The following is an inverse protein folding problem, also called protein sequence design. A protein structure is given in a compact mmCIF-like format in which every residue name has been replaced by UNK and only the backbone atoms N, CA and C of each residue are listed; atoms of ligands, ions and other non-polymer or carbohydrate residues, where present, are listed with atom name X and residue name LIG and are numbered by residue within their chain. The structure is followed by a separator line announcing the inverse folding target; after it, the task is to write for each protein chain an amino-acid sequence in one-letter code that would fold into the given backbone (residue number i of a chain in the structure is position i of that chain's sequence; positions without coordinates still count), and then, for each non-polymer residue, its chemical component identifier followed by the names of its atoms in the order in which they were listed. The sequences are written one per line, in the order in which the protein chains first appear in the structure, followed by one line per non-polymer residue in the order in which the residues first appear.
data_IF_537186372525
#
_entry.id   IF_537186372525
#
_cell.length_a   1.000
_cell.length_b   1.000
_cell.length_c   1.000
_cell.angle_alpha   90.00
_cell.angle_beta   90.00
_cell.angle_gamma   90.00
#
_symmetry.space_group_name_H-M   'P 1'
#
loop_
_entity.id
_entity.type
_entity.pdbx_description
1 polymer ?
#
# COMPACT_ATOMS: atom_id res chain seq x y z
N UNK A 1 1.13 10.58 11.16
CA UNK A 1 -0.49 10.79 10.94
C UNK A 1 -0.09 9.70 9.50
N UNK A 2 -0.82 8.64 9.62
CA UNK A 2 -1.12 8.09 8.65
C UNK A 2 -2.05 6.56 8.70
N UNK A 3 -2.58 6.70 6.95
CA UNK A 3 -3.49 5.47 7.29
C UNK A 3 -3.02 4.71 5.87
N UNK A 4 -3.04 3.34 5.93
CA UNK A 4 -2.74 2.89 4.60
C UNK A 4 -3.04 1.60 4.62
N UNK A 5 -3.36 0.99 3.47
CA UNK A 5 -3.80 -1.02 2.98
C UNK A 5 -2.41 -1.11 2.78
N UNK A 6 -2.23 -2.67 2.97
CA UNK A 6 -1.87 -3.60 2.58
C UNK A 6 -2.47 -4.47 1.61
N UNK A 7 -2.23 -5.17 0.87
CA UNK A 7 -3.65 -6.09 0.05
C UNK A 7 -2.94 -6.97 -0.75
N UNK A 8 -3.65 -8.19 -1.33
CA UNK A 8 -3.74 -9.29 -2.36
C UNK A 8 -4.55 -9.47 -2.92
N UNK A 9 -4.57 -9.81 -4.02
CA UNK A 9 -5.52 -10.30 -5.09
C UNK A 9 -5.63 -11.73 -4.74
N UNK A 10 -6.79 -12.28 -4.02
CA UNK A 10 -6.90 -13.80 -4.53
C UNK A 10 -6.89 -14.44 -5.90
N UNK A 11 -7.22 -13.73 -6.69
CA UNK A 11 -7.43 -14.17 -8.05
C UNK A 11 -6.11 -13.67 -9.00
N UNK A 12 -5.28 -12.80 -9.15
CA UNK A 12 -4.50 -12.82 -9.81
C UNK A 12 -3.06 -12.72 -9.09
N UNK A 13 -3.13 -12.72 -8.11
CA UNK A 13 -1.77 -12.70 -7.08
C UNK A 13 -1.37 -11.68 -6.89
N UNK A 14 -1.48 -10.46 -7.50
CA UNK A 14 -1.27 -9.31 -7.47
C UNK A 14 -0.57 -8.63 -5.99
N UNK A 15 -0.11 -8.02 -5.83
CA UNK A 15 -0.04 -7.52 -4.74
C UNK A 15 -0.03 -5.85 -4.73
N UNK A 16 -0.36 -5.15 -3.43
CA UNK A 16 -0.57 -3.62 -3.41
C UNK A 16 -0.53 -2.90 -1.89
N UNK A 17 0.00 -1.34 -2.22
CA UNK A 17 0.25 -1.14 -0.79
C UNK A 17 -0.26 0.45 -1.16
N UNK A 18 -1.44 1.16 -0.43
CA UNK A 18 -1.78 2.32 -0.86
C UNK A 18 -1.81 3.28 0.73
N UNK A 19 -1.24 4.19 0.42
CA UNK A 19 -1.17 5.35 1.97
C UNK A 19 -1.10 6.63 1.68
N UNK A 20 -1.77 7.01 2.70
CA UNK A 20 -1.97 8.48 2.69
C UNK A 20 -1.31 9.33 3.92
N UNK A 21 -0.72 10.81 3.63
CA UNK A 21 -0.12 11.34 5.02
C UNK A 21 -0.23 12.63 4.46
N UNK A 22 -0.63 13.27 5.74
CA UNK A 22 0.01 14.90 6.25
C UNK A 22 1.28 15.11 6.32
N UNK A 23 2.09 14.26 6.08
CA UNK A 23 3.92 14.23 5.86
C UNK A 23 3.79 14.07 4.27
N UNK A 24 4.95 14.94 3.61
CA UNK A 24 5.35 15.04 2.20
C UNK A 24 6.05 13.29 1.92
N UNK A 25 5.51 12.75 0.59
CA UNK A 25 6.20 12.01 -0.04
C UNK A 25 6.11 10.47 1.06
N UNK A 26 4.89 10.44 1.22
CA UNK A 26 4.88 9.15 2.41
C UNK A 26 5.06 7.71 2.53
N UNK A 27 5.07 7.42 0.84
CA UNK A 27 5.11 6.46 0.15
C UNK A 27 6.33 5.76 -0.41
N UNK A 28 7.17 7.24 -0.20
CA UNK A 28 8.54 6.42 -0.36
C UNK A 28 9.49 5.56 0.77
N UNK A 29 8.39 6.32 2.04
CA UNK A 29 9.03 5.28 2.98
C UNK A 29 8.16 4.59 4.10
N UNK A 30 6.93 4.40 3.62
CA UNK A 30 6.22 3.78 3.84
C UNK A 30 5.34 2.24 2.66
N UNK A 31 5.51 2.06 1.42
CA UNK A 31 5.17 1.53 0.81
C UNK A 31 6.18 0.52 0.14
N UNK A 32 5.73 -0.76 0.46
CA UNK A 32 6.70 -1.90 0.65
C UNK A 32 6.29 -3.12 -0.64
N UNK A 33 6.35 -4.08 -1.82
CA UNK A 33 5.68 -4.71 -2.07
C UNK A 33 6.83 -5.41 -3.19
N UNK A 34 6.54 -7.24 -3.04
CA UNK A 34 7.12 -7.62 -4.07
C UNK A 34 6.80 -8.89 -4.44
N UNK A 35 6.72 -8.52 -5.71
CA UNK A 35 6.30 -9.95 -6.72
C UNK A 35 6.17 -11.48 -6.15
N UNK A 36 5.53 -11.93 -5.92
CA UNK A 36 5.11 -13.20 -5.07
C UNK A 36 5.82 -13.68 -3.71
N UNK A 37 6.17 -12.30 -3.13
CA UNK A 37 6.90 -12.57 -1.55
C UNK A 37 5.37 -11.98 -0.89
N UNK A 38 5.03 -10.81 -1.48
CA UNK A 38 3.63 -10.17 -0.55
C UNK A 38 3.63 -8.38 -0.31
N UNK A 39 3.24 -7.91 0.88
CA UNK A 39 3.28 -6.50 0.97
C UNK A 39 3.69 -5.86 2.15
N UNK A 40 4.45 -5.01 2.54
CA UNK A 40 4.28 -4.43 3.73
C UNK A 40 3.86 -3.02 3.85
N UNK A 41 3.53 -2.51 4.88
CA UNK A 41 3.52 -1.18 5.22
C UNK A 41 4.37 -0.44 6.40
N UNK A 42 5.59 0.14 6.76
CA UNK A 42 5.55 0.37 8.10
C UNK A 42 6.09 2.23 8.54
N UNK A 43 5.03 2.47 9.26
CA UNK A 43 4.69 3.58 9.08
C UNK A 43 4.83 4.34 10.91
N UNK A 44 3.65 4.99 11.45
CA UNK A 44 3.90 6.01 12.28
C UNK A 44 4.94 6.88 13.24
N UNK A 45 5.88 6.40 13.95
CA UNK A 45 7.23 6.92 13.61
C UNK A 45 8.01 5.89 12.94
N UNK A 46 8.11 5.88 11.61
CA UNK A 46 8.40 5.32 10.60
C UNK A 46 9.81 4.86 10.37
N UNK A 47 9.75 3.51 9.92
CA UNK A 47 11.69 2.71 9.85
C UNK A 47 11.30 2.18 8.30
N UNK A 48 12.12 2.89 7.58
CA UNK A 48 11.86 2.29 6.39
C UNK A 48 12.42 0.91 6.28
N UNK A 49 13.35 0.53 7.06
CA UNK A 49 14.66 -0.53 7.10
C UNK A 49 13.34 -1.97 7.18
N UNK A 50 12.37 -1.91 8.36
CA UNK A 50 11.16 -2.72 8.63
C UNK A 50 10.77 -2.97 7.07
N UNK A 51 10.11 -2.56 5.98
CA UNK A 51 9.27 -2.67 4.60
C UNK A 51 10.52 -3.42 4.18
N UNK A 52 11.55 -2.94 3.80
CA UNK A 52 12.86 -4.12 3.27
C UNK A 52 13.19 -5.46 3.73
N UNK A 53 13.19 -5.27 5.23
CA UNK A 53 13.77 -6.43 6.04
C UNK A 53 12.14 -7.21 6.32
N UNK A 54 10.92 -6.89 6.13
CA UNK A 54 9.73 -7.60 5.87
C UNK A 54 9.46 -8.43 4.44
N UNK A 55 9.84 -7.65 3.48
CA UNK A 55 9.76 -8.39 2.43
C UNK A 55 10.94 -9.36 2.13
N UNK A 56 11.99 -9.21 2.81
CA UNK A 56 12.90 -10.18 2.79
C UNK A 56 12.94 -11.56 3.12
N UNK A 57 11.91 -11.48 4.87
CA UNK A 57 11.65 -12.44 5.66
C UNK A 57 10.51 -12.83 4.70
N UNK A 58 9.37 -12.44 4.09
CA UNK A 58 8.43 -12.69 3.27
C UNK A 58 8.69 -13.76 1.82
N UNK A 59 9.90 -13.66 1.36
CA UNK A 59 10.49 -14.05 0.10
C UNK A 59 11.00 -15.37 0.53
N UNK A 60 11.41 -15.17 2.03
CA UNK A 60 11.83 -16.54 2.43
C UNK A 60 10.70 -17.71 2.75
N UNK A 61 9.45 -17.47 2.28
CA UNK A 61 8.21 -18.00 3.05
C UNK A 61 8.19 -17.82 4.58
N UNK A 62 8.40 -16.67 4.97
CA UNK A 62 8.17 -16.67 6.42
C UNK A 62 6.48 -16.30 6.01
N UNK A 63 5.42 -16.87 6.80
CA UNK A 63 4.36 -16.09 6.73
C UNK A 63 4.09 -14.56 6.99
N UNK A 64 3.07 -13.78 7.13
CA UNK A 64 2.36 -11.94 7.66
C UNK A 64 2.89 -12.59 9.01
N UNK A 65 2.32 -13.44 9.94
CA UNK A 65 2.55 -13.71 11.17
C UNK A 65 4.17 -13.83 11.79
N UNK A 66 4.54 -14.69 11.16
CA UNK A 66 6.04 -14.47 11.21
C UNK A 66 7.12 -13.66 10.94
N UNK A 67 6.82 -12.94 10.12
CA UNK A 67 7.16 -11.73 9.55
C UNK A 67 7.33 -10.40 10.83
N UNK A 68 5.92 -10.19 11.30
CA UNK A 68 6.29 -9.09 11.94
C UNK A 68 6.61 -9.92 13.55
N UNK A 69 6.16 -11.11 13.71
CA UNK A 69 7.02 -11.29 14.75
C UNK A 69 8.13 -10.89 15.17
N UNK A 70 9.23 -11.81 14.11
CA UNK A 70 10.60 -11.37 13.46
C UNK A 70 10.98 -9.60 13.88
N UNK A 71 10.19 -8.92 13.22
CA UNK A 71 10.53 -7.32 13.01
C UNK A 71 10.45 -6.87 14.42
N UNK A 72 9.45 -7.36 15.52
CA UNK A 72 9.42 -6.98 16.47
C UNK A 72 10.32 -7.39 17.51
N UNK A 73 10.40 -8.73 17.28
CA UNK A 73 11.70 -9.36 17.95
C UNK A 73 13.28 -8.34 17.92
N UNK A 74 13.59 -8.00 16.65
CA UNK A 74 14.54 -7.77 16.09
C UNK A 74 14.62 -6.17 15.48
N UNK A 75 13.92 -5.61 15.69
CA UNK A 75 13.87 -4.12 15.25
C UNK A 75 14.35 -2.93 16.59
N UNK A 76 14.93 -2.00 16.10
CA UNK A 76 14.86 -1.11 17.58
C UNK A 76 13.92 -0.58 17.40
N UNK A 77 13.10 0.03 18.57
CA UNK A 77 12.39 0.69 19.12
C UNK A 77 10.34 0.02 18.63
N UNK A 78 10.53 -1.09 18.46
CA UNK A 78 9.14 -1.67 18.20
C UNK A 78 8.08 -0.71 19.20
N UNK A 79 8.14 -0.43 19.85
CA UNK A 79 7.16 0.42 20.64
C UNK A 79 6.19 1.61 19.52
N UNK A 80 7.53 1.63 18.82
CA UNK A 80 6.82 3.13 18.24
C UNK A 80 6.24 3.07 17.05
N UNK A 81 6.38 1.54 16.88
CA UNK A 81 6.42 1.04 14.87
C UNK A 81 4.85 0.86 14.65
N UNK A 82 4.56 1.02 13.72
CA UNK A 82 3.24 0.25 13.38
C UNK A 82 3.63 -0.28 11.87
N UNK A 83 3.63 -1.95 11.63
CA UNK A 83 3.78 -2.38 10.60
C UNK A 83 2.46 -3.41 10.01
N UNK A 84 2.26 -3.24 9.33
CA UNK A 84 1.50 -3.91 8.36
C UNK A 84 1.58 -5.29 7.44
N UNK A 85 0.96 -6.16 7.10
CA UNK A 85 1.83 -7.09 6.30
C UNK A 85 0.78 -8.27 5.94
N UNK A 86 0.35 -8.95 4.36
CA UNK A 86 -0.21 -9.60 3.72
C UNK A 86 0.76 -10.22 3.10
N UNK A 87 1.33 -12.12 3.23
CA UNK A 87 2.38 -12.91 2.87
C UNK A 87 1.13 -13.72 1.15
N UNK A 88 2.24 -14.21 0.58
CA UNK A 88 2.16 -15.31 -0.61
C UNK A 88 0.61 -15.99 -0.37
N UNK A 89 0.12 -16.41 0.53
CA UNK A 89 -1.17 -16.91 1.20
C UNK A 89 -2.33 -16.37 1.30
N UNK A 90 -2.29 -15.00 1.39
CA UNK A 90 -3.45 -14.06 1.85
C UNK A 90 -3.58 -14.12 3.41
N UNK A 91 -2.79 -14.70 4.07
CA UNK A 91 -2.60 -14.40 5.71
C UNK A 91 -1.77 -12.52 5.59
N UNK A 92 -2.66 -12.11 7.09
CA UNK A 92 -2.03 -10.72 7.48
C UNK A 92 -2.02 -10.91 8.92
N UNK A 93 -1.24 -9.94 9.00
CA UNK A 93 -0.41 -9.35 10.33
C UNK A 93 -0.18 -7.72 10.60
N UNK A 94 -0.23 -7.79 11.80
CA UNK A 94 -0.27 -6.11 12.20
C UNK A 94 0.50 -6.17 13.66
N UNK A 95 1.49 -5.29 13.39
CA UNK A 95 2.17 -4.60 15.13
C UNK A 95 1.80 -3.20 14.56
N UNK A 96 1.25 -3.18 15.93
CA UNK A 96 0.68 -1.37 16.74
C UNK A 96 1.35 -1.43 17.79
N UNK A 97 2.70 -0.67 18.24
CA UNK A 97 3.23 -0.85 19.53
C UNK A 97 2.16 0.56 19.86
N UNK A 98 2.70 0.14 21.23
CA UNK A 98 2.13 1.30 22.67
C UNK A 98 2.13 2.55 22.63
N UNK A 99 3.60 3.24 22.15
CA UNK A 99 3.55 4.59 21.57
C UNK A 99 3.09 5.07 20.57
N UNK A 100 2.28 4.21 19.42
CA UNK A 100 1.76 5.20 18.03
C UNK A 100 0.76 6.17 18.88
N UNK A 101 0.92 6.67 17.93
CA UNK A 101 0.63 8.60 18.02
C UNK A 101 -0.82 8.57 17.61
N UNK A 102 -1.27 9.39 18.44
CA UNK A 102 -2.75 9.40 18.77
C UNK A 102 -3.62 8.54 18.87
N UNK A 103 -5.15 8.51 18.25
CA UNK A 103 -5.87 7.75 17.74
C UNK A 103 -5.11 6.68 16.79
N UNK A 104 -4.79 5.22 17.68
CA UNK A 104 -4.00 4.65 16.36
C UNK A 104 -5.09 3.32 16.56
N UNK A 105 -5.26 2.41 15.23
CA UNK A 105 -6.37 1.59 15.13
C UNK A 105 -5.50 0.71 14.10
N UNK A 106 -6.13 -0.44 13.70
CA UNK A 106 -5.97 -1.56 13.07
C UNK A 106 -6.93 -2.56 12.45
N UNK A 107 -7.00 -2.85 11.60
CA UNK A 107 -8.19 -4.34 11.59
C UNK A 107 -7.79 -4.74 10.33
N UNK A 108 -7.83 -6.22 9.79
CA UNK A 108 -7.56 -7.04 9.00
C UNK A 108 -8.64 -7.93 8.77
N UNK A 109 -8.59 -8.64 7.95
CA UNK A 109 -8.89 -9.89 7.17
C UNK A 109 -8.63 -10.65 6.15
N UNK A 110 -8.79 -11.83 5.62
CA UNK A 110 -7.82 -12.35 4.20
C UNK A 110 -7.93 -11.53 3.29
N UNK A 111 -6.26 -11.73 2.94
CA UNK A 111 -5.56 -10.84 1.75
C UNK A 111 -5.53 -9.32 2.33
N UNK A 112 -5.91 -8.53 2.86
CA UNK A 112 -5.97 -7.37 3.46
C UNK A 112 -5.70 -6.79 4.73
N UNK A 113 -5.09 -6.19 4.85
CA UNK A 113 -4.90 -5.31 6.22
C UNK A 113 -4.41 -3.72 6.18
N UNK A 114 -5.65 -3.08 6.97
CA UNK A 114 -5.50 -1.84 7.06
C UNK A 114 -5.26 -1.18 8.43
N UNK A 115 -4.90 -0.36 8.72
CA UNK A 115 -4.12 0.55 10.07
C UNK A 115 -3.60 2.13 9.95
N UNK A 116 -3.95 2.88 10.61
CA UNK A 116 -3.24 4.39 10.90
C UNK A 116 -3.09 4.57 12.74
N UNK A 117 -2.40 5.68 12.35
CA UNK A 117 -2.17 6.35 13.83
C UNK A 117 -2.81 7.76 13.65
N UNK A 118 -2.55 8.64 14.34
CA UNK A 118 -3.01 10.07 14.25
C UNK A 118 -4.74 10.29 13.64
N UNK A 119 -5.35 9.81 14.15
CA UNK A 119 -7.01 9.28 13.08
C UNK A 119 -7.70 9.78 13.74
N UNK A 120 -8.29 10.70 12.78
CA UNK A 120 -9.91 11.10 13.33
C UNK A 120 -11.08 9.99 14.84
N UNK A 121 -11.18 8.55 14.21
CA UNK A 121 -11.17 8.10 15.39
C UNK A 121 -10.66 6.37 14.93
N UNK A 122 -10.88 5.36 15.93
CA UNK A 122 -10.62 4.35 15.95
C UNK A 122 -11.49 3.35 14.76
N UNK A 123 -12.40 3.50 14.38
CA UNK A 123 -13.55 3.32 13.05
C UNK A 123 -12.77 2.94 11.82
N UNK A 124 -11.87 4.35 11.44
CA UNK A 124 -11.43 4.06 10.35
C UNK A 124 -10.96 2.82 9.46
N UNK A 125 -9.76 2.49 10.44
CA UNK A 125 -9.39 1.23 9.44
C UNK A 125 -10.31 -0.36 9.15
N UNK A 126 -11.14 -0.22 9.87
CA UNK A 126 -12.53 -1.72 9.81
C UNK A 126 -13.23 -0.98 8.67
N UNK A 127 -13.49 0.59 8.29
CA UNK A 127 -14.30 0.78 7.31
C UNK A 127 -13.11 0.53 6.23
N UNK A 128 -12.18 0.97 6.37
CA UNK A 128 -11.56 0.60 5.11
C UNK A 128 -11.47 -0.79 4.68
N UNK A 129 -10.74 -1.78 5.44
CA UNK A 129 -11.35 -3.21 5.35
C UNK A 129 -12.57 -4.06 4.72
N UNK A 130 -13.82 -2.88 5.28
CA UNK A 130 -15.26 -3.32 4.40
C UNK A 130 -15.12 -2.63 3.28
N UNK A 131 -14.65 -1.44 3.02
CA UNK A 131 -14.42 -0.86 1.88
C UNK A 131 -13.64 -1.93 0.70
N UNK A 132 -12.74 -2.71 0.98
CA UNK A 132 -11.98 -3.25 0.01
C UNK A 132 -12.43 -4.94 -0.14
N UNK A 133 -13.50 -5.10 0.59
CA UNK A 133 -14.13 -6.64 0.83
C UNK A 133 -15.27 -6.29 0.04
N UNK A 134 -15.89 -5.14 -0.06
CA UNK A 134 -16.88 -4.70 -1.11
C UNK A 134 -16.73 -4.75 -1.99
N UNK A 135 -15.54 -4.35 -2.44
CA UNK A 135 -14.80 -3.98 -3.98
C UNK A 135 -14.56 -5.23 -4.80
N UNK A 136 -14.84 -4.62 -6.03
CA UNK A 136 -14.39 -5.84 -7.21
C UNK A 136 -13.60 -5.00 -8.10
N UNK A 137 -12.72 -5.84 -9.22
CA UNK A 137 -12.12 -5.64 -10.24
C UNK A 137 -10.58 -5.17 -9.99
N UNK A 138 -10.07 -4.53 -10.84
CA UNK A 138 -8.40 -4.49 -10.57
C UNK A 138 -8.23 -3.65 -9.02
N UNK A 139 -7.00 -4.37 -8.37
CA UNK A 139 -6.84 -4.16 -7.31
C UNK A 139 -6.39 -2.68 -7.24
N UNK A 140 -5.65 -2.22 -8.28
CA UNK A 140 -5.88 -0.40 -8.01
C UNK A 140 -6.99 -0.27 -7.90
N UNK A 141 -8.33 -0.17 -8.44
CA UNK A 141 -9.37 -0.05 -8.41
C UNK A 141 -9.93 -0.24 -6.64
N UNK A 142 -9.28 -1.19 -6.59
CA UNK A 142 -10.22 -1.72 -5.05
C UNK A 142 -9.17 -0.61 -4.02
N UNK A 143 -8.17 -0.66 -4.02
CA UNK A 143 -7.11 0.44 -3.36
C UNK A 143 -7.99 2.08 -3.26
N UNK A 144 -7.75 2.32 -4.42
CA UNK A 144 -8.29 4.05 -4.32
C UNK A 144 -9.67 3.67 -4.09
N UNK A 145 -10.62 2.82 -4.02
CA UNK A 145 -11.84 2.58 -3.12
C UNK A 145 -11.78 2.84 -1.84
N UNK A 146 -10.87 1.45 -1.49
CA UNK A 146 -10.71 1.75 -0.37
C UNK A 146 -9.70 3.10 0.54
N UNK A 147 -9.23 3.84 -0.03
CA UNK A 147 -8.20 4.95 0.59
C UNK A 147 -9.43 6.56 0.73
N UNK A 148 -10.39 6.04 -0.42
CA UNK A 148 -11.68 7.25 -0.26
C UNK A 148 -12.83 6.74 1.07
N UNK A 149 -12.77 5.37 1.31
CA UNK A 149 -13.51 4.98 2.27
C UNK A 149 -12.49 5.66 3.93
N UNK A 150 -11.89 5.17 3.57
CA UNK A 150 -10.71 5.64 4.51
C UNK A 150 -11.43 7.40 5.12
N UNK A 151 -11.08 8.20 3.96
CA UNK A 151 -11.37 9.24 4.05
C UNK A 151 -13.12 10.32 4.44
N UNK A 152 -13.81 9.45 3.40
CA UNK A 152 -15.24 9.45 4.24
C UNK A 152 -15.42 8.95 5.72
N UNK A 153 -14.40 7.62 6.15
CA UNK A 153 -15.08 7.47 7.48
C UNK A 153 -13.83 8.78 8.28
N UNK A 154 -13.30 9.97 7.65
CA UNK A 154 -13.03 10.94 8.53
C UNK A 154 -11.72 10.61 8.56
N UNK A 155 -10.46 9.83 7.92
CA UNK A 155 -8.92 9.42 7.68
C UNK A 155 -8.08 9.71 8.56
N UNK A 156 -7.52 11.15 8.70
CA UNK A 156 -6.58 11.26 9.82
C UNK A 156 -7.31 12.44 10.80
N UNK A 157 -6.61 12.38 11.70
CA UNK A 157 -7.48 13.91 12.85
C UNK A 157 -6.95 15.37 11.82
N UNK A 158 -6.18 15.60 11.17
CA UNK A 158 -6.08 16.43 9.79
C UNK A 158 -5.81 16.53 8.97
N UNK A 159 -5.33 17.10 8.01
CA UNK A 159 -5.83 17.51 6.40
C UNK A 159 -4.99 16.55 5.74
N UNK A 160 -4.83 15.65 4.88
CA UNK A 160 -3.81 15.10 4.35
C UNK A 160 -3.12 15.79 3.03
N UNK A 161 -1.58 15.32 2.88
CA UNK A 161 -1.31 16.41 1.67
C UNK A 161 -0.56 15.23 0.82
N UNK A 162 0.14 14.26 1.14
CA UNK A 162 0.47 13.06 0.10
C UNK A 162 -0.10 11.81 0.17
N UNK A 163 -0.13 11.15 -0.67
CA UNK A 163 -0.54 9.93 -1.19
C UNK A 163 0.20 8.53 -2.23
N UNK A 164 -0.19 7.67 -2.17
CA UNK A 164 0.68 6.56 -2.69
C UNK A 164 0.13 5.41 -3.01
N UNK A 165 0.17 4.74 -4.08
CA UNK A 165 -0.08 3.64 -4.55
C UNK A 165 0.83 2.70 -5.11
N UNK A 166 1.31 1.37 -5.03
CA UNK A 166 2.14 0.57 -5.16
C UNK A 166 1.68 -0.58 -5.31
N UNK A 167 1.47 -0.92 -6.89
CA UNK A 167 1.16 -2.48 -7.17
C UNK A 167 2.81 -3.51 -8.13
N UNK A 168 2.35 -4.74 -7.42
CA UNK A 168 3.28 -5.83 -8.15
C UNK A 168 2.93 -6.72 -8.68
N UNK A 169 3.48 -7.34 -9.88
CA UNK A 169 2.32 -8.75 -9.99
C UNK A 169 4.09 -9.18 -10.41
N UNK A 170 3.72 -10.21 -11.55
CA UNK A 170 4.51 -11.52 -12.04
C UNK A 170 5.97 -10.99 -12.48
N UNK A 171 5.98 -9.43 -12.79
CA UNK A 171 7.72 -9.12 -13.06
C UNK A 171 8.52 -8.47 -11.98
N UNK A 172 9.82 -8.61 -12.14
CA UNK A 172 10.69 -7.76 -10.68
C UNK A 172 10.61 -6.69 -10.54
N UNK A 173 9.56 -5.58 -11.12
CA UNK A 173 9.94 -4.25 -10.88
C UNK A 173 7.95 -4.10 -10.33
N UNK A 174 7.98 -2.74 -9.99
CA UNK A 174 6.36 -2.73 -9.56
C UNK A 174 5.94 -1.85 -11.10
N UNK A 175 4.64 -2.75 -11.40
CA UNK A 175 3.96 -2.66 -12.35
C UNK A 175 3.17 -1.50 -12.51
N UNK A 176 2.86 -0.95 -11.00
CA UNK A 176 2.76 0.85 -10.73
C UNK A 176 3.39 1.28 -9.94
N UNK A 177 3.98 2.61 -9.86
CA UNK A 177 4.01 3.31 -8.69
C UNK A 177 3.78 4.74 -9.03
N UNK A 178 2.81 4.78 -8.01
CA UNK A 178 2.16 6.34 -8.67
C UNK A 178 1.82 6.99 -6.80
N UNK A 179 2.61 8.25 -7.09
CA UNK A 179 2.80 9.30 -5.77
C UNK A 179 2.20 10.40 -5.99
N UNK A 180 1.52 11.49 -5.26
CA UNK A 180 1.28 12.62 -5.22
C UNK A 180 2.06 12.72 -3.53
N UNK A 181 3.06 13.55 -3.90
CA UNK A 181 4.22 13.56 -2.91
C UNK A 181 4.02 15.09 -2.00
N UNK A 182 3.21 15.82 -2.16
CA UNK A 182 2.25 17.08 -1.79
C UNK A 182 1.30 17.85 -2.06
N UNK A 183 0.64 18.25 -2.03
CA UNK A 183 -0.51 19.11 -2.39
C UNK A 183 -1.55 19.60 -1.59
N UNK A 184 -2.21 20.36 -2.08
CA UNK A 184 -2.98 21.73 -0.79
C UNK A 184 -4.41 21.09 -1.29
N UNK A 185 -5.06 20.32 -2.11
CA UNK A 185 -5.87 19.90 -2.53
C UNK A 185 -5.75 18.18 -2.03
N UNK A 186 -7.13 17.25 -2.56
CA UNK A 186 -6.66 15.97 -1.68
C UNK A 186 -5.62 15.48 -2.49
N UNK A 187 -4.77 14.62 -2.08
CA UNK A 187 -3.89 13.78 -2.66
C UNK A 187 -4.45 12.32 -2.95
N UNK A 188 -5.57 11.68 -2.60
CA UNK A 188 -6.19 10.29 -2.98
C UNK A 188 -6.59 10.79 -4.01
N UNK A 189 -7.33 11.99 -4.19
CA UNK A 189 -8.16 12.08 -5.80
C UNK A 189 -7.49 12.76 -6.79
N UNK A 190 -6.25 13.56 -6.35
CA UNK A 190 -5.35 12.94 -7.55
C UNK A 190 -4.71 11.97 -7.80
N UNK A 191 -4.16 10.93 -6.73
CA UNK A 191 -3.74 9.69 -6.93
C UNK A 191 -4.56 8.79 -7.60
N UNK A 192 -5.84 8.96 -7.35
CA UNK A 192 -6.88 8.19 -8.28
C UNK A 192 -7.37 8.63 -9.36
N UNK A 193 -7.13 10.28 -9.89
CA UNK A 193 -6.79 10.57 -11.33
C UNK A 193 -5.45 9.82 -12.13
N UNK A 194 -4.85 9.87 -11.28
CA UNK A 194 -3.42 9.48 -11.70
C UNK A 194 -3.35 8.09 -12.58
N UNK A 195 -4.18 6.93 -11.22
CA UNK A 195 -4.39 5.91 -11.46
C UNK A 195 -5.08 5.43 -12.91
N UNK A 196 -6.55 6.36 -13.00
CA UNK A 196 -7.07 6.34 -13.89
C UNK A 196 -6.54 6.88 -15.52
N UNK A 197 -5.21 7.64 -15.79
CA UNK A 197 -4.67 8.05 -16.89
C UNK A 197 -3.87 6.77 -16.70
N UNK A 198 -3.26 6.08 -15.64
CA UNK A 198 -1.92 5.09 -16.05
C UNK A 198 -2.66 3.63 -16.43
N UNK A 199 -3.85 3.02 -15.43
CA UNK A 199 -4.39 1.90 -15.82
C UNK A 199 -4.07 1.23 -17.39
N UNK A 200 -5.09 2.17 -18.44
CA UNK A 200 -5.12 1.16 -19.40
C UNK A 200 -3.71 1.00 -20.58
N UNK A 201 -3.00 1.83 -19.67
CA UNK A 201 -1.22 1.67 -20.67
C UNK A 201 -0.50 0.32 -19.57
N UNK A 202 -1.02 0.01 -18.37
CA UNK A 202 0.18 -0.26 -17.76
C UNK A 202 0.26 -1.54 -18.47
N UNK A 203 -0.16 -2.35 -18.98
CA UNK A 203 0.01 -3.87 -19.25
C UNK A 203 0.83 -3.22 -21.10
N UNK A 204 0.96 -2.32 -21.72
CA UNK A 204 1.44 -2.41 -22.67
C UNK A 204 3.36 -1.60 -22.35
N UNK A 205 3.04 -0.94 -20.79
CA UNK A 205 4.37 -0.75 -20.30
C UNK A 205 5.49 -1.85 -20.06
N UNK A 206 4.64 -3.04 -19.04
CA UNK A 206 5.08 -4.40 -19.34
C UNK A 206 5.57 -5.23 -20.77
N UNK A 207 4.52 -4.82 -21.15
CA UNK A 207 4.91 -5.62 -22.74
C UNK A 207 6.42 -4.95 -23.42
N UNK A 208 6.51 -3.38 -23.24
CA UNK A 208 7.20 -3.09 -23.56
C UNK A 208 8.47 -3.08 -23.47
N UNK A 209 8.62 -3.62 -21.57
CA UNK A 209 10.18 -4.30 -21.35
C UNK A 209 10.42 -5.65 -21.85
N UNK A 210 9.26 -6.40 -21.37
CA UNK A 210 9.64 -8.16 -22.14
C UNK A 210 10.07 -8.27 -23.36
N UNK A 211 8.59 -7.69 -24.12
CA UNK A 211 9.12 -8.08 -25.64
C UNK A 211 8.46 -6.67 -26.45
N UNK A 212 9.04 -5.74 -26.76
CA UNK A 212 8.79 -4.50 -27.42
C UNK A 212 8.40 -4.81 -28.06
N UNK A 213 8.81 -5.87 -29.32
CA UNK A 213 7.94 -6.03 -30.62
C UNK A 213 6.87 -6.38 -30.72
N UNK A 214 5.97 -6.53 -29.45
CA UNK A 214 4.56 -7.17 -29.52
C UNK A 214 3.62 -5.64 -28.92
N UNK A 215 4.77 -4.47 -28.42
CA UNK A 215 4.06 -3.17 -27.88
C UNK A 215 3.28 -2.38 -28.67
N UNK A 216 2.08 -1.92 -28.67
CA UNK A 216 1.55 -1.17 -28.98
C UNK A 216 2.45 0.44 -29.51
N UNK A 217 2.43 0.95 -30.06
CA UNK A 217 3.48 2.03 -30.53
C UNK A 217 3.03 3.52 -29.54
N UNK A 218 3.77 3.86 -29.44
CA UNK A 218 3.90 5.20 -28.04
C UNK A 218 2.16 5.94 -28.20
N UNK A 219 2.31 6.34 -29.68
CA UNK A 219 1.72 7.59 -30.64
C UNK A 219 2.34 8.86 -30.51
N UNK A 220 3.32 8.75 -30.25
CA UNK A 220 3.69 10.36 -30.23
C UNK A 220 5.24 10.76 -31.11
N UNK A 221 5.07 12.28 -31.24
CA UNK A 221 6.40 12.73 -32.01
C UNK A 221 8.01 11.72 -32.12
N UNK A 222 8.31 10.95 -33.26
CA UNK A 222 9.19 10.55 -33.35
C UNK A 222 8.75 8.32 -33.15
N UNK A 223 7.83 8.39 -33.82
CA UNK A 223 6.96 6.80 -33.47
C UNK A 223 6.85 7.26 -35.41
N UNK A 224 7.53 7.36 -36.29
CA UNK A 224 6.91 7.41 -37.44
C UNK A 224 8.26 6.35 -38.34
#
# INVERSE_FOLDING_TARGET
MTFSIVARCGRTGMFGVAVSSSSPAVAARCAYAQAGAGAIASQNVTDPTLGLRGLELLARGASAAEAIAILKRTGAYPEYRQVLAVDAAGATAIHSGPKALGIWAEARADNVACGGNMLAHDGVPQAMVEAFLASEGHLGDRLIATMRAALTAGGEAGPVHSAGMKLVREVAWPVADLRCDWTDDCPIEQLAALWQLYKPQLDAYVTRAINPSDAPSYGVPGDE
#
